data_IF_144394972968
#
_entry.id   IF_144394972968
#
_cell.length_a   1.000
_cell.length_b   1.000
_cell.length_c   1.000
_cell.angle_alpha   90.00
_cell.angle_beta   90.00
_cell.angle_gamma   90.00
#
_symmetry.space_group_name_H-M   'P 1'
#
loop_
_entity.id
_entity.type
_entity.pdbx_description
1 polymer ?
#
# COMPACT_ATOMS: atom_id res chain seq x y z
N UNK A 1 -15.23 -11.21 -18.68
CA UNK A 1 -14.66 -12.36 -17.28
C UNK A 1 -13.36 -12.75 -17.36
N UNK A 2 -12.58 -12.93 -15.48
CA UNK A 2 -11.20 -13.52 -15.31
C UNK A 2 -11.18 -14.87 -15.82
N UNK A 3 -10.91 -15.78 -16.58
CA UNK A 3 -10.38 -17.33 -16.44
C UNK A 3 -8.92 -16.86 -15.38
N UNK A 4 -9.06 -18.04 -14.49
CA UNK A 4 -8.08 -18.35 -13.87
C UNK A 4 -7.60 -19.58 -14.20
N UNK A 5 -6.75 -20.03 -13.95
CA UNK A 5 -6.06 -21.77 -14.29
C UNK A 5 -4.67 -21.82 -13.29
N UNK A 6 -4.77 -22.93 -13.04
CA UNK A 6 -3.37 -23.09 -12.06
C UNK A 6 -2.45 -23.78 -13.18
N UNK A 7 -1.16 -23.60 -13.17
CA UNK A 7 -0.29 -24.22 -14.03
C UNK A 7 0.52 -24.72 -13.58
N UNK A 8 0.93 -26.13 -13.50
CA UNK A 8 2.29 -26.72 -12.85
C UNK A 8 3.39 -26.95 -13.62
N UNK A 9 4.51 -25.54 -13.57
CA UNK A 9 6.09 -25.29 -14.06
C UNK A 9 7.28 -26.23 -13.34
N UNK A 10 7.77 -26.59 -14.40
CA UNK A 10 8.78 -27.85 -13.82
C UNK A 10 9.77 -27.06 -12.73
N UNK A 11 10.42 -26.00 -12.99
CA UNK A 11 10.64 -24.78 -12.15
C UNK A 11 10.60 -24.11 -11.02
N UNK A 12 9.36 -23.92 -11.61
CA UNK A 12 8.70 -22.42 -10.66
C UNK A 12 7.20 -22.89 -9.89
N UNK A 13 7.18 -24.51 -10.22
CA UNK A 13 5.91 -25.25 -9.08
C UNK A 13 4.70 -24.72 -9.24
N UNK A 14 3.78 -24.30 -9.00
CA UNK A 14 2.34 -23.45 -9.24
C UNK A 14 2.72 -22.22 -9.67
N UNK A 15 2.10 -21.88 -10.95
CA UNK A 15 1.83 -20.96 -11.67
C UNK A 15 0.11 -20.28 -11.97
N UNK A 16 -0.34 -19.51 -10.89
CA UNK A 16 -1.88 -18.98 -11.31
C UNK A 16 -1.62 -18.22 -12.45
N UNK A 17 -2.49 -18.49 -13.47
CA UNK A 17 -2.77 -18.31 -15.08
C UNK A 17 -3.73 -16.95 -14.63
N UNK A 18 -4.15 -15.78 -15.16
CA UNK A 18 -4.77 -14.99 -15.18
C UNK A 18 -4.96 -14.70 -16.56
N UNK A 19 -6.27 -14.75 -17.25
CA UNK A 19 -6.65 -14.18 -18.19
C UNK A 19 -7.49 -13.00 -17.87
N UNK A 20 -6.96 -12.00 -18.45
CA UNK A 20 -7.99 -11.02 -17.91
C UNK A 20 -8.18 -9.37 -18.94
N UNK A 21 -9.44 -9.62 -19.03
CA UNK A 21 -10.06 -8.21 -19.89
C UNK A 21 -9.59 -6.84 -19.67
N UNK A 22 -9.18 -6.17 -18.74
CA UNK A 22 -8.72 -5.17 -18.02
C UNK A 22 -6.84 -4.95 -18.07
N UNK A 23 -6.51 -6.62 -18.42
CA UNK A 23 -5.30 -6.10 -18.71
C UNK A 23 -5.02 -5.70 -20.06
N UNK A 24 -3.93 -4.35 -19.85
CA UNK A 24 -3.60 -3.99 -21.12
C UNK A 24 -2.08 -4.56 -21.70
N UNK A 25 -1.11 -5.09 -20.59
CA UNK A 25 -0.24 -6.05 -21.14
C UNK A 25 0.55 -7.54 -20.14
N UNK A 26 1.03 -8.13 -20.70
CA UNK A 26 1.61 -9.53 -20.19
C UNK A 26 2.38 -8.92 -18.38
N UNK A 27 1.97 -9.33 -17.66
CA UNK A 27 2.77 -9.24 -16.31
C UNK A 27 2.96 -10.11 -15.16
N UNK A 28 3.74 -10.04 -14.96
CA UNK A 28 4.12 -11.25 -13.73
C UNK A 28 4.40 -10.23 -12.28
N UNK A 29 3.68 -11.26 -11.26
CA UNK A 29 3.91 -10.74 -10.07
C UNK A 29 3.92 -11.80 -9.08
N UNK A 30 5.25 -11.66 -8.07
CA UNK A 30 5.51 -12.46 -6.96
C UNK A 30 5.27 -11.94 -5.45
N UNK A 31 4.17 -12.63 -5.06
CA UNK A 31 3.57 -12.69 -3.57
C UNK A 31 5.03 -13.20 -2.31
N UNK A 32 4.69 -12.10 -1.15
CA UNK A 32 5.43 -12.28 -0.25
C UNK A 32 4.57 -13.95 0.68
N UNK A 33 3.70 -14.62 0.33
CA UNK A 33 3.49 -16.07 0.22
C UNK A 33 4.78 -16.91 -0.80
N UNK A 34 5.12 -15.94 -1.69
CA UNK A 34 5.88 -17.13 -2.85
C UNK A 34 5.39 -17.36 -4.14
N UNK A 35 3.49 -17.30 -4.44
CA UNK A 35 2.55 -17.37 -5.49
C UNK A 35 3.33 -16.70 -6.19
N UNK A 36 3.72 -17.70 -7.45
CA UNK A 36 3.72 -16.42 -8.73
C UNK A 36 2.23 -16.40 -9.65
N UNK A 37 1.58 -15.29 -10.08
CA UNK A 37 0.96 -14.59 -10.70
C UNK A 37 1.46 -14.38 -12.48
N UNK A 38 0.74 -15.07 -13.47
CA UNK A 38 1.22 -14.62 -14.45
C UNK A 38 -0.27 -14.00 -15.10
N UNK A 39 -0.17 -12.70 -15.47
CA UNK A 39 -1.55 -11.90 -15.99
C UNK A 39 -1.29 -11.51 -17.08
N UNK A 40 -2.33 -11.80 -18.35
CA UNK A 40 -2.37 -11.37 -19.70
C UNK A 40 -3.73 -11.09 -20.27
N UNK A 41 -3.68 -10.07 -21.23
CA UNK A 41 -4.86 -9.68 -22.21
C UNK A 41 -5.78 -10.67 -23.19
N UNK A 42 -6.81 -10.77 -22.84
CA UNK A 42 -7.65 -11.54 -23.26
C UNK A 42 -7.14 -11.91 -24.76
N UNK A 43 -6.66 -10.99 -25.90
CA UNK A 43 -5.64 -10.84 -27.27
C UNK A 43 -4.43 -11.62 -27.33
N UNK A 44 -3.81 -11.77 -25.93
CA UNK A 44 -2.82 -12.68 -26.20
C UNK A 44 -2.86 -14.19 -25.71
N UNK A 45 -1.71 -14.89 -26.69
CA UNK A 45 -2.17 -16.28 -26.61
C UNK A 45 -1.48 -17.09 -25.08
N UNK A 46 -1.94 -17.93 -24.86
CA UNK A 46 -1.58 -18.80 -23.36
C UNK A 46 -0.07 -18.86 -23.74
N UNK A 47 0.33 -19.71 -25.19
CA UNK A 47 1.84 -19.82 -25.27
C UNK A 47 2.51 -18.27 -25.16
N UNK A 48 2.75 -17.28 -25.92
CA UNK A 48 3.33 -16.16 -25.63
C UNK A 48 2.99 -15.59 -24.28
N UNK A 49 2.12 -15.42 -23.59
CA UNK A 49 2.61 -15.38 -22.01
C UNK A 49 3.58 -16.22 -21.08
N UNK A 50 2.95 -17.40 -21.79
CA UNK A 50 4.05 -18.98 -21.16
C UNK A 50 5.60 -18.26 -21.38
N UNK A 51 6.13 -17.81 -22.78
CA UNK A 51 7.17 -17.74 -23.53
C UNK A 51 7.58 -16.51 -22.20
N UNK A 52 6.68 -15.57 -22.05
CA UNK A 52 6.96 -14.34 -21.29
C UNK A 52 7.59 -14.80 -19.47
N UNK A 53 6.72 -15.82 -19.57
CA UNK A 53 7.14 -16.55 -17.99
C UNK A 53 8.58 -17.00 -17.74
N UNK A 54 8.89 -17.96 -18.87
CA UNK A 54 10.31 -18.35 -18.96
C UNK A 54 11.36 -17.36 -18.94
N UNK A 55 11.33 -16.33 -19.58
CA UNK A 55 12.03 -15.01 -19.85
C UNK A 55 12.74 -15.03 -18.73
N UNK A 56 11.21 -14.56 -17.68
CA UNK A 56 11.58 -13.96 -16.30
C UNK A 56 11.92 -14.88 -15.39
N UNK A 57 12.07 -15.73 -15.69
CA UNK A 57 12.19 -17.03 -14.96
C UNK A 57 13.32 -16.52 -13.68
N UNK A 58 14.64 -16.28 -14.12
CA UNK A 58 15.63 -15.69 -12.73
C UNK A 58 15.50 -14.61 -12.30
N UNK A 59 14.54 -13.75 -12.73
CA UNK A 59 13.66 -12.47 -11.95
C UNK A 59 12.65 -13.19 -11.03
N UNK A 60 12.06 -14.11 -11.32
CA UNK A 60 11.04 -14.76 -10.66
C UNK A 60 11.85 -15.33 -9.14
N UNK A 61 12.87 -16.14 -9.46
CA UNK A 61 13.68 -16.84 -8.30
C UNK A 61 13.73 -15.82 -7.75
N UNK A 62 15.02 -14.96 -8.31
CA UNK A 62 15.40 -13.84 -7.15
C UNK A 62 14.18 -13.15 -6.68
N UNK A 63 12.89 -13.01 -6.75
CA UNK A 63 12.16 -12.42 -6.33
C UNK A 63 11.43 -13.09 -5.55
N UNK A 64 11.51 -14.60 -5.33
CA UNK A 64 10.82 -14.90 -4.46
C UNK A 64 11.83 -15.01 -3.30
N UNK A 65 13.18 -15.79 -3.49
CA UNK A 65 14.21 -15.34 -2.40
C UNK A 65 13.89 -14.09 -1.67
N UNK A 66 14.09 -12.89 -2.13
CA UNK A 66 13.83 -11.46 -1.50
C UNK A 66 12.42 -11.50 -1.07
N UNK A 67 10.89 -12.36 -1.37
CA UNK A 67 9.78 -12.69 -0.72
C UNK A 67 10.22 -13.13 0.61
N UNK A 68 10.69 -14.10 0.40
CA UNK A 68 11.08 -15.15 1.45
C UNK A 68 11.99 -14.55 2.50
N UNK A 69 12.98 -13.92 2.18
CA UNK A 69 13.76 -13.29 2.95
C UNK A 69 12.75 -12.07 3.91
N UNK A 70 11.91 -11.26 3.28
CA UNK A 70 11.06 -10.41 3.90
C UNK A 70 10.24 -11.07 5.07
N UNK A 71 9.35 -12.44 4.64
CA UNK A 71 8.60 -13.31 5.54
C UNK A 71 9.38 -13.76 6.68
N UNK A 72 10.67 -14.22 6.50
CA UNK A 72 11.59 -14.85 7.75
C UNK A 72 11.70 -13.46 8.70
N UNK A 73 12.01 -12.52 8.46
CA UNK A 73 12.45 -10.75 8.96
C UNK A 73 10.94 -10.43 9.60
N UNK A 74 9.42 -11.01 9.07
CA UNK A 74 8.91 -10.71 10.03
C UNK A 74 8.35 -11.36 11.49
N UNK A 75 8.25 -10.77 12.67
CA UNK A 75 7.76 -11.42 13.71
C UNK A 75 6.93 -12.57 13.66
N UNK A 76 7.07 -13.23 14.35
CA UNK A 76 5.70 -14.17 14.19
C UNK A 76 4.51 -13.44 14.49
N UNK A 77 3.59 -14.35 13.51
CA UNK A 77 1.96 -14.00 13.43
C UNK A 77 1.78 -14.08 15.13
N UNK A 78 0.67 -13.28 15.50
CA UNK A 78 0.05 -13.40 16.49
C UNK A 78 -0.92 -14.46 16.45
N UNK A 79 -1.25 -15.17 17.61
CA UNK A 79 -2.94 -15.96 17.13
C UNK A 79 -4.26 -15.06 16.26
N UNK A 80 -5.03 -15.62 16.05
CA UNK A 80 -6.11 -14.70 15.68
C UNK A 80 -6.79 -14.43 15.41
N UNK A 81 -7.30 -14.70 17.29
CA UNK A 81 -7.61 -13.96 18.07
C UNK A 81 -7.07 -12.81 18.36
N UNK A 82 -5.88 -13.01 18.98
CA UNK A 82 -5.08 -11.74 19.23
C UNK A 82 -5.03 -10.60 18.37
N UNK A 83 -4.91 -11.50 17.37
CA UNK A 83 -4.78 -10.01 16.16
C UNK A 83 -5.88 -9.38 15.69
N UNK A 84 -7.49 -10.44 15.91
CA UNK A 84 -8.65 -9.70 15.58
C UNK A 84 -8.82 -8.61 17.27
N UNK A 85 -8.14 -8.99 18.17
CA UNK A 85 -8.26 -8.23 19.64
C UNK A 85 -7.93 -6.62 19.13
N UNK A 86 -6.85 -6.84 18.69
CA UNK A 86 -5.30 -6.01 18.34
C UNK A 86 -6.12 -4.77 17.29
N UNK A 87 -6.76 -5.49 16.22
CA UNK A 87 -7.14 -4.40 14.91
C UNK A 87 -8.40 -3.84 15.83
N UNK A 88 -8.99 -4.60 16.41
CA UNK A 88 -9.97 -3.95 16.98
C UNK A 88 -10.16 -2.61 18.05
N UNK A 89 -8.47 -3.10 18.73
CA UNK A 89 -8.30 -1.86 19.45
C UNK A 89 -8.03 -0.74 18.98
N UNK A 90 -7.12 -0.56 18.28
CA UNK A 90 -6.30 -0.28 16.99
C UNK A 90 -7.52 0.56 16.24
N UNK A 91 -8.32 0.15 15.75
CA UNK A 91 -10.24 0.41 15.33
C UNK A 91 -10.49 1.72 16.44
N UNK A 92 -10.72 0.86 17.14
CA UNK A 92 -11.41 2.27 18.44
C UNK A 92 -10.49 3.59 18.87
N UNK A 93 -9.03 3.22 18.95
CA UNK A 93 -8.39 4.56 18.89
C UNK A 93 -8.51 5.19 17.95
N UNK A 94 -8.33 5.19 16.77
CA UNK A 94 -8.42 5.52 15.26
C UNK A 94 -9.54 6.41 15.13
N UNK A 95 -10.96 5.90 15.61
CA UNK A 95 -12.05 6.28 15.33
C UNK A 95 -12.21 7.54 16.38
N UNK A 96 -11.40 7.47 17.65
CA UNK A 96 -11.53 8.74 18.23
C UNK A 96 -10.48 9.70 18.00
N UNK A 97 -9.04 9.42 17.90
CA UNK A 97 -8.23 10.07 17.54
C UNK A 97 -8.17 10.73 16.27
N UNK A 98 -7.98 10.25 14.97
CA UNK A 98 -7.99 10.59 13.77
C UNK A 98 -8.87 11.68 13.09
N UNK A 99 -10.61 11.56 13.51
CA UNK A 99 -11.32 12.51 13.14
C UNK A 99 -10.82 14.22 14.35
N UNK A 100 -10.88 14.32 15.20
CA UNK A 100 -10.18 15.35 15.64
C UNK A 100 -9.02 15.37 15.50
N UNK A 101 -8.20 15.01 15.10
CA UNK A 101 -6.96 15.00 14.77
C UNK A 101 -6.78 15.79 13.37
N UNK A 102 -7.61 15.49 12.61
CA UNK A 102 -8.18 16.05 10.97
C UNK A 102 -8.22 16.83 11.14
N UNK A 103 -9.49 17.19 11.80
CA UNK A 103 -10.48 18.14 11.75
C UNK A 103 -9.39 19.90 12.49
N UNK A 104 -8.31 19.78 13.70
CA UNK A 104 -7.58 20.57 14.00
C UNK A 104 -6.53 20.95 13.08
N UNK A 105 -5.83 19.64 12.54
CA UNK A 105 -4.84 20.13 11.41
C UNK A 105 -5.95 21.22 9.89
N UNK A 106 -6.87 20.69 9.86
CA UNK A 106 -7.48 21.44 8.26
C UNK A 106 -7.56 22.63 8.83
N UNK A 107 -8.02 23.18 10.42
CA UNK A 107 -8.03 24.42 10.74
C UNK A 107 -6.69 25.37 10.72
N UNK A 108 -5.86 24.12 11.18
CA UNK A 108 -4.24 25.20 11.77
C UNK A 108 -3.75 25.51 9.70
N UNK A 109 -4.02 24.63 9.10
CA UNK A 109 -3.44 24.69 7.64
C UNK A 109 -4.13 24.90 6.38
N UNK A 110 -5.71 25.74 7.07
CA UNK A 110 -6.54 26.10 5.99
C UNK A 110 -6.80 24.94 5.08
N UNK A 111 -6.48 23.70 5.13
CA UNK A 111 -6.75 22.61 4.17
C UNK A 111 -7.84 21.98 4.54
N UNK A 112 -9.04 21.45 3.51
CA UNK A 112 -10.33 20.67 3.66
C UNK A 112 -10.30 19.38 3.12
N UNK A 113 -10.83 18.33 4.35
CA UNK A 113 -11.35 17.66 3.64
C UNK A 113 -12.62 17.06 3.35
N UNK A 114 -13.29 16.42 2.65
CA UNK A 114 -14.66 16.71 2.21
C UNK A 114 -15.22 15.25 3.26
N UNK A 115 -14.49 14.24 2.73
CA UNK A 115 -14.88 12.82 3.28
C UNK A 115 -13.39 12.44 4.28
N UNK A 116 -13.81 11.83 5.70
CA UNK A 116 -12.82 11.06 6.17
C UNK A 116 -13.36 9.26 5.77
N UNK A 117 -12.74 8.80 5.50
CA UNK A 117 -12.30 7.39 5.95
C UNK A 117 -11.84 6.36 6.56
N UNK A 118 -11.66 5.54 7.88
CA UNK A 118 -10.47 4.94 8.34
C UNK A 118 -10.52 3.31 7.69
N UNK A 119 -9.57 2.66 7.41
CA UNK A 119 -9.57 1.51 6.66
C UNK A 119 -8.69 0.75 7.36
N UNK A 120 -8.93 -0.58 7.55
CA UNK A 120 -7.48 -1.36 8.32
C UNK A 120 -6.65 -1.77 6.52
N UNK A 121 -5.85 -0.43 6.09
CA UNK A 121 -4.91 -1.01 4.83
C UNK A 121 -3.55 -1.04 5.60
N UNK A 122 -2.88 -2.02 4.59
CA UNK A 122 -1.58 -2.59 5.25
C UNK A 122 -0.58 -2.05 4.18
N UNK A 123 -1.30 -1.15 3.25
CA UNK A 123 -0.10 -1.08 1.87
C UNK A 123 -0.34 0.41 1.86
N UNK A 124 -0.78 1.24 2.30
CA UNK A 124 -0.75 2.62 2.78
C UNK A 124 -1.23 3.03 4.06
N UNK A 125 -0.51 4.10 4.66
CA UNK A 125 -0.78 5.03 5.69
C UNK A 125 -2.14 5.76 5.68
N UNK A 126 -1.93 6.20 4.23
CA UNK A 126 -3.27 7.40 4.10
C UNK A 126 -3.17 7.74 2.37
N UNK A 127 -4.76 8.29 1.96
CA UNK A 127 -4.66 8.41 0.46
C UNK A 127 -6.18 9.36 0.46
N UNK A 128 -5.79 10.04 -0.69
CA UNK A 128 -6.71 11.41 -0.85
C UNK A 128 -6.88 10.78 -2.10
N UNK A 129 -8.44 11.14 -2.70
CA UNK A 129 -9.06 10.93 -4.27
C UNK A 129 -8.92 12.59 -4.42
N UNK A 130 -9.34 12.57 -6.10
CA UNK A 130 -9.44 13.83 -7.02
C UNK A 130 -10.93 14.19 -6.49
N UNK A 131 -11.45 13.76 -5.69
CA UNK A 131 -12.95 14.51 -4.73
C UNK A 131 -12.42 14.79 -3.17
N UNK A 132 -11.43 15.03 -3.03
CA UNK A 132 -10.70 15.21 -1.89
C UNK A 132 -11.28 14.89 -0.48
N UNK A 133 -11.70 13.06 -0.46
CA UNK A 133 -12.09 12.01 0.35
C UNK A 133 -10.72 11.58 1.09
N UNK A 134 -10.11 11.37 1.90
CA UNK A 134 -9.07 11.03 2.28
C UNK A 134 -9.24 9.75 3.30
N UNK A 135 -8.85 8.71 3.03
CA UNK A 135 -8.89 7.53 3.59
C UNK A 135 -7.48 7.33 4.63
N UNK A 136 -7.58 7.07 5.80
CA UNK A 136 -6.63 6.68 6.82
C UNK A 136 -6.22 5.57 7.25
N UNK A 137 -5.62 4.99 7.12
CA UNK A 137 -5.28 3.19 7.96
C UNK A 137 -5.11 3.50 9.68
N UNK A 138 -5.88 2.68 10.20
CA UNK A 138 -6.01 2.74 11.36
C UNK A 138 -4.86 2.63 12.18
N UNK A 139 -3.75 1.71 11.18
CA UNK A 139 -2.40 1.62 11.40
C UNK A 139 -1.34 2.93 11.71
N UNK A 140 -2.18 3.72 11.74
CA UNK A 140 -1.41 5.03 11.81
C UNK A 140 -1.35 5.30 13.59
N UNK A 141 -2.16 4.59 14.61
CA UNK A 141 -2.22 4.57 15.92
C UNK A 141 -1.04 3.68 15.94
N UNK A 142 -0.32 3.23 15.26
CA UNK A 142 1.21 2.46 15.56
C UNK A 142 2.31 3.47 15.62
N UNK A 143 1.90 4.58 15.27
CA UNK A 143 2.80 5.86 15.22
C UNK A 143 3.04 6.87 16.04
N UNK A 144 4.42 7.47 16.31
CA UNK A 144 4.29 8.45 16.84
C UNK A 144 3.40 9.60 16.81
N UNK A 145 2.76 10.50 17.58
CA UNK A 145 2.32 11.63 16.98
C UNK A 145 2.33 12.63 15.79
N UNK A 146 3.43 12.80 16.13
CA UNK A 146 3.72 13.91 14.90
C UNK A 146 4.23 12.99 13.98
N UNK A 147 4.53 11.81 13.56
CA UNK A 147 4.14 10.84 12.20
C UNK A 147 2.68 10.87 12.02
N UNK A 148 2.16 10.80 13.03
CA UNK A 148 0.63 10.77 12.39
C UNK A 148 -0.11 11.88 11.65
N UNK A 149 0.62 13.40 12.34
CA UNK A 149 0.41 14.35 11.92
C UNK A 149 0.91 14.65 10.55
N UNK A 150 2.21 13.81 10.50
CA UNK A 150 2.59 14.50 9.16
C UNK A 150 1.79 13.94 8.25
N UNK A 151 1.55 12.31 8.10
CA UNK A 151 0.84 11.86 7.19
C UNK A 151 -0.62 12.91 6.89
N UNK A 152 -1.24 13.08 8.41
CA UNK A 152 -2.24 13.40 7.60
C UNK A 152 -1.90 14.82 6.75
N UNK A 153 -1.06 15.52 7.33
CA UNK A 153 -0.51 17.19 6.49
C UNK A 153 -0.44 16.54 5.36
N UNK A 154 0.12 15.27 4.78
CA UNK A 154 0.32 15.15 3.55
C UNK A 154 -0.96 14.91 2.75
N UNK A 155 -1.61 13.97 2.91
CA UNK A 155 -3.26 13.75 2.42
C UNK A 155 -3.66 14.97 1.98
N UNK A 156 -3.84 15.79 3.38
CA UNK A 156 -4.46 17.14 3.55
C UNK A 156 -3.95 17.89 2.12
N UNK A 157 -2.32 17.94 1.95
CA UNK A 157 -1.61 18.75 0.41
C UNK A 157 -2.76 17.96 -0.53
N UNK A 158 -2.72 16.83 -0.34
CA UNK A 158 -3.49 16.09 -1.63
C UNK A 158 -4.54 16.65 -2.28
N UNK A 159 -5.71 17.40 -1.14
CA UNK A 159 -7.03 18.00 -1.32
C UNK A 159 -6.28 19.48 -2.84
N UNK A 160 -5.29 19.72 -2.54
CA UNK A 160 -4.89 20.86 -3.65
C UNK A 160 -3.63 20.32 -4.36
N UNK A 161 -3.08 19.27 -4.51
CA UNK A 161 -1.54 19.15 -5.45
C UNK A 161 -2.31 17.78 -5.91
N UNK A 162 -2.97 16.93 -6.50
CA UNK A 162 -3.15 15.54 -6.38
C UNK A 162 -1.92 14.44 -7.00
N UNK A 163 -1.09 15.05 -7.26
CA UNK A 163 0.57 15.01 -8.06
C UNK A 163 1.79 14.80 -6.82
N UNK A 164 2.83 14.25 -6.88
CA UNK A 164 3.43 14.41 -6.05
C UNK A 164 4.90 15.62 -6.89
N UNK A 165 3.88 16.67 -7.20
CA UNK A 165 4.92 17.75 -7.55
C UNK A 165 5.82 18.54 -7.05
N UNK A 166 6.76 18.87 -7.68
CA UNK A 166 7.60 20.15 -6.45
C UNK A 166 6.80 21.35 -6.00
N UNK A 167 5.20 21.59 -6.85
CA UNK A 167 4.65 22.81 -6.10
C UNK A 167 3.82 21.88 -5.10
N UNK A 168 3.56 20.50 -4.96
CA UNK A 168 2.64 19.42 -3.48
C UNK A 168 4.23 19.63 -2.58
N UNK A 169 5.49 18.78 -3.01
CA UNK A 169 6.39 19.40 -1.95
C UNK A 169 6.51 20.19 -1.41
N UNK A 170 6.76 21.44 -2.12
CA UNK A 170 6.67 22.94 -1.39
C UNK A 170 5.91 23.09 -0.33
N UNK A 171 4.59 22.89 -0.63
CA UNK A 171 3.10 22.93 0.47
C UNK A 171 3.61 21.59 1.42
N UNK A 172 3.55 20.70 1.82
CA UNK A 172 4.31 19.75 2.62
C UNK A 172 5.54 20.18 3.17
N UNK A 173 6.73 21.00 3.37
CA UNK A 173 7.74 21.32 3.62
C UNK A 173 7.43 22.33 4.55
N UNK A 174 6.95 23.18 3.64
CA UNK A 174 6.07 24.44 4.65
C UNK A 174 4.86 24.35 5.57
N UNK A 175 4.04 23.24 5.43
CA UNK A 175 3.56 23.14 6.66
C UNK A 175 4.15 22.13 7.84
N UNK A 176 4.75 22.15 7.45
CA UNK A 176 5.71 21.08 8.28
C UNK A 176 6.89 21.46 8.81
N UNK A 177 7.05 22.67 8.98
CA UNK A 177 8.65 23.69 8.75
C UNK A 177 9.17 23.34 8.81
N UNK A 178 9.49 23.03 7.30
CA UNK A 178 10.90 22.26 6.21
C UNK A 178 11.38 21.24 6.84
N UNK A 179 10.56 20.33 7.52
CA UNK A 179 10.74 18.68 7.64
C UNK A 179 10.34 18.06 6.89
N UNK A 180 9.61 18.11 5.80
CA UNK A 180 9.51 16.98 5.04
C UNK A 180 10.18 16.04 4.77
N UNK A 181 11.37 15.88 4.21
CA UNK A 181 12.25 15.13 3.97
C UNK A 181 12.46 14.21 4.89
N UNK A 182 12.56 14.75 6.48
CA UNK A 182 13.21 14.06 7.30
C UNK A 182 12.02 12.84 7.96
N UNK A 183 11.13 13.83 8.03
CA UNK A 183 10.01 12.92 8.64
C UNK A 183 9.27 12.14 7.38
N UNK A 184 9.65 12.17 5.97
CA UNK A 184 9.75 11.07 4.95
C UNK A 184 10.78 9.80 5.60
N UNK A 185 11.57 10.29 5.84
CA UNK A 185 12.99 9.35 5.94
C UNK A 185 12.14 8.76 7.20
N UNK A 186 11.57 8.99 8.59
CA UNK A 186 11.65 8.54 9.72
C UNK A 186 10.59 7.24 9.21
N UNK A 187 9.56 7.95 8.73
CA UNK A 187 8.27 7.15 8.04
C UNK A 187 8.48 5.99 7.98
N UNK A 188 9.61 5.96 7.11
CA UNK A 188 10.13 4.70 6.62
C UNK A 188 10.47 3.59 6.95
N UNK A 189 10.96 3.86 8.40
CA UNK A 189 11.48 3.11 9.12
C UNK A 189 10.12 2.04 9.78
N UNK A 190 9.04 2.60 9.69
CA UNK A 190 7.89 1.94 9.86
C UNK A 190 7.09 0.94 8.78
N UNK A 191 6.95 -0.29 9.43
CA UNK A 191 6.44 -0.55 8.73
C UNK A 191 4.54 -1.02 8.85
N UNK A 192 3.71 -0.73 8.24
CA UNK A 192 2.05 -1.21 8.57
C UNK A 192 1.83 -2.41 9.01
N UNK A 193 1.59 -2.37 10.28
CA UNK A 193 1.66 -4.22 10.35
C UNK A 193 0.10 -3.95 11.14
#
# INVERSE_FOLDING_TARGET
MNERNLLQHPVLGEVLLVRSARARRVSISVRVSGEVRLTFPVGVSQRRALAFLEEKRDWIMASRERMARKRAALPPQLPSEEQHAHIEALRRAAKTDLPERIARLSAATGLRCEKLSIRASRTKWGSCSGQNHISLSLFLMTLPEYLRDYVIIHELCHTVHHNHSPRFHALVDRLTGGREKALNRELRAYAIR
#
